data_IF_981141757952
#
_entry.id   IF_981141757952
#
_cell.length_a   1.000
_cell.length_b   1.000
_cell.length_c   1.000
_cell.angle_alpha   90.00
_cell.angle_beta   90.00
_cell.angle_gamma   90.00
#
_symmetry.space_group_name_H-M   'P 1'
#
loop_
_entity.id
_entity.type
_entity.pdbx_description
1 polymer ?
#
# COMPACT_ATOMS: atom_id res chain seq x y z
N UNK A 1 4.88 4.87 14.36
CA UNK A 1 5.31 4.06 13.66
C UNK A 1 6.62 4.01 13.76
N UNK A 2 7.21 4.80 12.90
CA UNK A 2 8.82 4.92 12.62
C UNK A 2 9.49 4.91 13.33
N UNK A 3 9.70 5.83 14.43
CA UNK A 3 10.04 5.78 16.08
C UNK A 3 10.64 4.44 16.35
N UNK A 4 9.20 4.08 16.87
CA UNK A 4 9.11 2.51 17.39
C UNK A 4 10.36 1.22 16.21
N UNK A 5 9.31 1.49 15.41
CA UNK A 5 10.26 0.27 14.42
C UNK A 5 11.96 0.87 14.51
N UNK A 6 12.41 1.55 14.66
CA UNK A 6 14.22 2.38 14.59
C UNK A 6 14.67 2.04 16.09
N UNK A 7 13.74 1.96 16.54
CA UNK A 7 14.32 1.82 18.06
C UNK A 7 14.79 0.64 18.36
N UNK A 8 13.17 -0.75 17.82
CA UNK A 8 14.15 -1.94 17.72
C UNK A 8 15.04 -2.37 17.16
N UNK A 9 14.91 -1.95 15.93
CA UNK A 9 16.04 -2.63 14.82
C UNK A 9 17.47 -1.69 15.29
N UNK A 10 17.78 -0.67 15.95
CA UNK A 10 19.07 -0.50 16.40
C UNK A 10 19.19 -1.80 17.48
N UNK A 11 18.26 -1.93 18.43
CA UNK A 11 18.02 -3.12 19.13
C UNK A 11 18.28 -4.69 18.69
N UNK A 12 18.00 -4.65 17.78
CA UNK A 12 17.97 -6.36 17.15
C UNK A 12 18.81 -6.06 15.53
N UNK A 13 19.90 -6.06 15.62
CA UNK A 13 20.32 -5.62 14.15
C UNK A 13 20.47 -6.81 13.08
N UNK A 14 20.53 -8.25 13.97
CA UNK A 14 20.43 -9.08 12.99
C UNK A 14 18.83 -9.83 12.92
N UNK A 15 18.06 -9.22 13.78
CA UNK A 15 16.24 -9.37 13.89
C UNK A 15 15.59 -8.03 13.66
N UNK A 16 15.65 -7.00 12.14
CA UNK A 16 15.22 -6.01 12.07
C UNK A 16 13.81 -6.37 12.02
N UNK A 17 12.92 -5.11 12.21
CA UNK A 17 11.53 -5.27 12.29
C UNK A 17 10.86 -5.75 10.53
N UNK A 18 9.83 -5.68 10.23
CA UNK A 18 9.49 -5.72 8.52
C UNK A 18 8.91 -4.54 8.99
N UNK A 19 8.89 -4.19 7.35
CA UNK A 19 8.36 -2.79 7.09
C UNK A 19 6.75 -2.98 7.38
N UNK A 20 6.08 -1.97 7.46
CA UNK A 20 4.67 -1.56 8.04
C UNK A 20 4.01 -1.27 6.41
N UNK A 21 2.41 -1.65 6.40
CA UNK A 21 1.88 -1.85 5.51
C UNK A 21 0.71 -0.93 5.91
N UNK A 22 0.11 -0.43 5.18
CA UNK A 22 -1.37 0.16 5.19
C UNK A 22 -2.79 -0.47 3.97
N UNK A 23 -3.42 -0.56 4.43
CA UNK A 23 -4.65 -1.05 3.89
C UNK A 23 -5.80 0.04 3.70
N UNK A 24 -5.90 0.13 1.95
CA UNK A 24 -6.90 1.43 1.70
C UNK A 24 -8.18 1.21 0.72
N UNK A 25 -8.95 1.19 1.38
CA UNK A 25 -10.55 1.22 0.70
C UNK A 25 -10.86 1.98 -0.78
N UNK A 26 -10.60 1.28 -1.73
CA UNK A 26 -10.37 2.36 -3.19
C UNK A 26 -11.61 2.80 -3.92
N UNK A 27 -13.01 1.94 -3.47
CA UNK A 27 -14.18 2.10 -4.06
C UNK A 27 -14.32 3.70 -4.51
N UNK A 28 -14.68 3.92 -5.76
CA UNK A 28 -15.34 5.14 -5.40
C UNK A 28 -16.21 6.25 -4.30
N UNK A 29 -16.78 5.36 -3.79
CA UNK A 29 -17.94 5.83 -2.63
C UNK A 29 -17.11 6.73 -1.20
N UNK A 30 -15.88 6.12 -1.25
CA UNK A 30 -14.74 6.58 -0.46
C UNK A 30 -14.19 7.97 -0.52
N UNK A 31 -14.49 8.73 0.44
CA UNK A 31 -14.64 10.39 -0.05
C UNK A 31 -13.40 10.51 1.14
N UNK A 32 -12.80 9.64 1.74
CA UNK A 32 -10.98 10.12 2.73
C UNK A 32 -10.21 9.74 2.00
N UNK A 33 -10.65 8.86 0.84
CA UNK A 33 -9.44 8.53 0.25
C UNK A 33 -7.75 9.12 0.16
N UNK A 34 -8.09 10.17 -0.68
CA UNK A 34 -7.15 11.04 -1.52
C UNK A 34 -6.43 11.71 0.19
N UNK A 35 -7.39 12.30 0.93
CA UNK A 35 -6.79 12.34 2.50
C UNK A 35 -5.71 11.34 3.26
N UNK A 36 -6.28 9.88 3.04
CA UNK A 36 -5.49 8.79 3.45
C UNK A 36 -3.94 8.56 2.64
N UNK A 37 -4.39 8.68 1.45
CA UNK A 37 -3.31 8.58 0.18
C UNK A 37 -1.99 9.92 0.49
N UNK A 38 -2.51 11.55 0.79
CA UNK A 38 -1.62 12.33 1.32
C UNK A 38 -0.61 12.04 2.44
N UNK A 39 -1.79 11.13 3.35
CA UNK A 39 -1.30 10.67 4.94
C UNK A 39 -0.21 9.63 4.34
N UNK A 40 -0.10 8.53 3.36
CA UNK A 40 0.66 7.71 3.11
C UNK A 40 1.85 8.16 2.28
N UNK A 41 1.54 9.27 1.74
CA UNK A 41 2.38 9.10 1.04
C UNK A 41 3.84 10.36 1.75
N UNK A 42 2.66 10.84 2.70
CA UNK A 42 4.03 11.95 3.81
C UNK A 42 5.06 10.80 4.91
N UNK A 43 4.68 9.43 4.64
CA UNK A 43 5.34 8.44 5.43
C UNK A 43 5.57 7.97 4.76
N UNK A 44 5.99 7.76 3.57
CA UNK A 44 6.58 6.65 2.01
C UNK A 44 6.13 5.53 3.05
N UNK A 45 4.56 5.26 2.72
CA UNK A 45 4.83 3.79 3.01
C UNK A 45 4.80 2.59 2.29
N UNK A 46 5.69 2.06 2.86
CA UNK A 46 6.26 1.24 1.63
C UNK A 46 5.89 -0.11 0.70
N UNK A 47 4.51 -0.31 1.82
CA UNK A 47 3.73 -1.27 1.48
C UNK A 47 2.25 -0.69 1.53
N UNK A 48 1.46 -0.62 0.11
CA UNK A 48 -0.27 -0.10 0.38
C UNK A 48 -1.20 -1.33 -0.17
N UNK A 49 -2.08 -1.62 0.47
CA UNK A 49 -3.03 -2.98 0.25
C UNK A 49 -4.21 -2.25 -0.59
N UNK A 50 -4.32 -2.37 -1.34
CA UNK A 50 -6.23 -1.83 -1.88
C UNK A 50 -7.40 -2.79 -2.25
N UNK A 51 -8.42 -2.38 -1.60
CA UNK A 51 -9.53 -3.36 -1.86
C UNK A 51 -10.54 -2.35 -2.31
N UNK A 52 -11.46 -3.37 -2.91
CA UNK A 52 -13.12 -2.77 -3.82
C UNK A 52 -12.98 -1.89 -4.88
N UNK A 53 -11.85 -2.34 -5.74
CA UNK A 53 -11.71 -1.69 -6.72
C UNK A 53 -10.11 -1.44 -7.87
N UNK A 54 -9.82 -1.88 -8.44
CA UNK A 54 -8.53 -1.43 -8.84
C UNK A 54 -8.55 -0.72 -9.92
N UNK A 55 -7.51 0.83 -9.57
CA UNK A 55 -7.56 2.04 -9.92
C UNK A 55 -6.19 2.36 -10.32
N UNK A 56 -5.48 2.76 -11.54
CA UNK A 56 -4.43 2.97 -12.14
C UNK A 56 -3.73 4.12 -11.63
N UNK A 57 -4.79 5.19 -10.83
CA UNK A 57 -4.29 6.23 -10.30
C UNK A 57 -3.84 5.90 -8.86
N UNK A 58 -4.30 5.47 -8.33
CA UNK A 58 -3.57 4.66 -6.91
C UNK A 58 -2.37 4.11 -6.82
N UNK A 59 -2.46 3.07 -7.86
CA UNK A 59 -1.19 2.55 -8.09
C UNK A 59 0.46 3.14 -8.57
N UNK A 60 -0.18 4.05 -9.20
CA UNK A 60 0.84 5.48 -10.11
C UNK A 60 1.48 6.57 -8.71
N UNK A 61 0.46 6.81 -8.02
CA UNK A 61 0.81 7.47 -7.01
C UNK A 61 1.29 6.39 -5.77
N UNK A 62 0.98 5.37 -5.56
CA UNK A 62 2.19 4.88 -4.69
C UNK A 62 3.73 4.18 -5.07
N UNK A 63 3.45 4.41 -6.26
CA UNK A 63 4.91 4.19 -7.16
C UNK A 63 5.50 5.72 -6.76
N UNK A 64 4.78 6.93 -7.06
CA UNK A 64 5.57 8.05 -7.07
C UNK A 64 6.59 8.14 -5.75
N UNK A 65 6.25 7.70 -4.68
CA UNK A 65 7.19 7.77 -3.52
C UNK A 65 7.96 6.70 -3.10
N UNK A 66 7.60 5.42 -4.14
CA UNK A 66 9.08 4.18 -4.05
C UNK A 66 7.95 3.17 -3.43
N UNK A 67 6.72 3.08 -2.96
CA UNK A 67 5.81 2.28 -2.12
C UNK A 67 5.59 0.60 -3.43
N UNK A 68 4.96 -0.36 -2.77
CA UNK A 68 4.55 -1.45 -3.43
C UNK A 68 2.93 -1.21 -3.66
N UNK A 69 2.66 -2.47 -4.52
CA UNK A 69 1.11 -2.07 -4.01
C UNK A 69 0.73 -4.02 -4.24
N UNK A 70 0.03 -4.19 -3.20
CA UNK A 70 -0.94 -5.47 -3.11
C UNK A 70 -2.26 -5.68 -3.24
N UNK A 71 -3.18 -6.05 -4.11
CA UNK A 71 -4.45 -5.68 -4.56
C UNK A 71 -4.91 -7.03 -3.94
N UNK A 72 -6.11 -6.94 -3.38
CA UNK A 72 -6.95 -7.90 -2.48
C UNK A 72 -7.86 -7.99 -3.40
N UNK A 73 -8.04 -9.66 -3.62
CA UNK A 73 -8.93 -10.04 -4.29
C UNK A 73 -9.69 -11.36 -4.58
N UNK A 74 -10.89 -11.79 -5.16
CA UNK A 74 -11.51 -12.68 -4.37
C UNK A 74 -11.34 -13.74 -5.66
N UNK A 75 -11.28 -13.48 -6.73
CA UNK A 75 -11.17 -14.05 -8.07
C UNK A 75 -10.46 -13.99 -9.25
N UNK A 76 -10.06 -15.14 -9.87
CA UNK A 76 -9.45 -14.93 -11.07
C UNK A 76 -9.77 -13.48 -11.92
N UNK A 77 -10.90 -13.47 -12.16
CA UNK A 77 -10.84 -11.83 -13.06
C UNK A 77 -10.68 -10.86 -12.11
N UNK A 78 -11.13 -10.81 -11.42
CA UNK A 78 -10.35 -9.36 -10.78
C UNK A 78 -8.89 -9.64 -10.85
N UNK A 79 -8.02 -10.48 -10.56
CA UNK A 79 -6.70 -10.92 -10.29
C UNK A 79 -5.80 -10.25 -11.31
N UNK A 80 -6.64 -10.73 -12.28
CA UNK A 80 -6.24 -10.33 -13.84
C UNK A 80 -6.53 -8.83 -14.13
N UNK A 81 -7.44 -8.19 -13.51
CA UNK A 81 -7.78 -6.30 -13.52
C UNK A 81 -6.64 -6.00 -12.94
N UNK A 82 -6.52 -6.66 -11.83
CA UNK A 82 -5.71 -5.86 -10.77
C UNK A 82 -4.01 -5.96 -11.49
N UNK A 83 -3.50 -6.80 -11.74
CA UNK A 83 -2.13 -6.95 -12.38
C UNK A 83 -2.27 -6.43 -14.14
N UNK A 84 -3.14 -6.35 -14.61
CA UNK A 84 -3.32 -5.33 -15.75
C UNK A 84 -3.27 -3.74 -15.69
N UNK A 85 -4.03 -3.15 -14.48
CA UNK A 85 -3.95 -1.92 -14.09
C UNK A 85 -2.60 -1.25 -13.16
N UNK A 86 -1.71 -2.51 -12.99
CA UNK A 86 -0.11 -2.08 -12.53
C UNK A 86 -0.26 -2.39 -10.84
N UNK A 87 -0.97 -3.09 -10.24
CA UNK A 87 -0.37 -3.98 -8.96
C UNK A 87 1.00 -4.65 -9.19
N UNK A 88 1.66 -5.17 -8.17
CA UNK A 88 2.64 -5.17 -8.20
C UNK A 88 2.45 -6.41 -7.93
N UNK A 89 1.17 -6.98 -6.91
CA UNK A 89 0.81 -8.35 -6.57
C UNK A 89 -0.55 -8.58 -6.32
N UNK A 90 -1.13 -9.78 -5.63
CA UNK A 90 -2.33 -9.82 -4.79
C UNK A 90 -2.44 -10.53 -4.04
#
# INVERSE_FOLDING_TARGET
ITETLADWDAKNPDRKAAPFAVNQIVHRSNDRLEHDLEVCARWKVPLTITSLGAREEINLAVHSWGGVVMHDIINIAFARKAIEKGADGL
#
